data_IF_013292665989
#
_entry.id   IF_013292665989
#
_cell.length_a   1.000
_cell.length_b   1.000
_cell.length_c   1.000
_cell.angle_alpha   90.00
_cell.angle_beta   90.00
_cell.angle_gamma   90.00
#
_symmetry.space_group_name_H-M   'P 1'
#
loop_
_entity.id
_entity.type
_entity.pdbx_description
1 polymer ?
#
# COMPACT_ATOMS: atom_id res chain seq x y z
N UNK A 1 -5.99 -20.76 2.76
CA UNK A 1 -7.32 -20.05 3.72
C UNK A 1 -7.23 -18.84 3.13
N UNK A 2 -8.15 -18.20 3.44
CA UNK A 2 -8.38 -16.36 3.41
C UNK A 2 -7.67 -15.51 4.42
N UNK A 3 -5.96 -15.01 3.56
CA UNK A 3 -5.80 -14.69 4.23
C UNK A 3 -6.07 -12.92 5.28
N UNK A 4 -6.28 -13.23 6.39
CA UNK A 4 -6.46 -11.78 7.05
C UNK A 4 -6.29 -10.64 7.37
N UNK A 5 -5.95 -9.91 6.05
CA UNK A 5 -5.16 -8.80 6.54
C UNK A 5 -5.48 -7.87 7.82
N UNK A 6 -4.54 -7.89 8.34
CA UNK A 6 -4.72 -6.85 9.66
C UNK A 6 -5.16 -5.48 9.74
N UNK A 7 -6.09 -4.52 10.13
CA UNK A 7 -6.48 -3.12 9.91
C UNK A 7 -5.27 -2.30 9.87
N UNK A 8 -5.64 -1.43 9.16
CA UNK A 8 -3.91 -0.30 9.23
C UNK A 8 -3.17 0.29 10.24
N UNK A 9 -1.62 0.29 10.31
CA UNK A 9 -1.44 1.35 11.60
C UNK A 9 -1.70 2.58 11.28
N UNK A 10 -2.26 3.24 11.86
CA UNK A 10 -2.12 5.08 12.12
C UNK A 10 -1.20 5.36 12.22
N UNK A 11 -0.74 7.10 11.51
CA UNK A 11 0.17 7.85 12.00
C UNK A 11 -0.42 8.43 12.96
N UNK A 12 0.03 9.56 13.81
CA UNK A 12 0.05 10.56 14.30
C UNK A 12 0.94 11.84 13.85
N UNK A 13 -0.44 13.26 14.04
CA UNK A 13 0.46 14.06 13.67
C UNK A 13 1.47 14.74 14.55
N UNK A 14 2.36 14.86 13.81
CA UNK A 14 3.31 15.88 14.89
C UNK A 14 3.96 17.32 14.49
N UNK A 15 4.22 18.31 15.50
CA UNK A 15 4.59 19.72 15.24
C UNK A 15 5.15 20.01 14.27
N UNK A 16 6.41 19.27 14.24
CA UNK A 16 7.52 19.16 13.91
C UNK A 16 8.15 17.94 12.86
N UNK A 17 8.93 17.88 12.07
CA UNK A 17 9.28 16.46 11.30
C UNK A 17 10.84 15.77 11.83
N UNK A 18 11.18 16.49 13.21
CA UNK A 18 12.35 15.92 13.41
C UNK A 18 12.21 14.59 14.12
N UNK A 19 13.28 13.78 13.32
CA UNK A 19 13.62 12.40 13.72
C UNK A 19 15.01 12.83 14.85
N UNK A 20 14.37 11.39 15.62
CA UNK A 20 14.87 10.82 16.80
C UNK A 20 16.12 10.04 16.53
N UNK A 21 17.25 10.17 17.40
CA UNK A 21 18.21 8.52 16.88
C UNK A 21 17.35 7.15 16.90
N UNK A 22 17.56 6.46 15.51
CA UNK A 22 16.77 5.43 15.72
C UNK A 22 15.41 5.32 15.11
N UNK A 23 14.88 6.91 14.48
CA UNK A 23 13.87 6.90 13.70
C UNK A 23 14.27 6.52 11.71
N UNK A 24 13.38 6.49 11.30
CA UNK A 24 13.40 6.16 10.20
C UNK A 24 12.33 7.27 9.58
N UNK A 25 12.39 7.89 8.55
CA UNK A 25 11.37 8.52 7.63
C UNK A 25 10.93 8.04 6.22
N UNK A 26 9.71 8.19 6.16
CA UNK A 26 9.68 7.73 4.46
C UNK A 26 8.99 8.93 3.92
N UNK A 27 8.64 9.12 2.36
CA UNK A 27 7.83 10.04 1.89
C UNK A 27 6.45 9.74 2.12
N UNK A 28 5.33 10.47 2.47
CA UNK A 28 4.15 10.66 2.91
C UNK A 28 3.69 10.44 1.54
N UNK A 29 3.19 9.45 0.42
CA UNK A 29 2.50 9.66 -0.57
C UNK A 29 1.24 10.39 -0.17
N UNK A 30 0.27 10.82 -1.24
CA UNK A 30 -1.05 11.02 -1.57
C UNK A 30 -1.72 10.36 -2.77
N UNK A 31 -2.44 9.10 -1.89
CA UNK A 31 -3.14 8.15 -2.98
C UNK A 31 -3.89 7.45 -2.24
N UNK A 32 -4.32 5.62 -2.79
CA UNK A 32 -5.44 4.94 -1.89
C UNK A 32 -4.38 3.96 -1.02
N UNK A 33 -3.83 4.30 0.23
CA UNK A 33 -3.50 3.02 0.91
C UNK A 33 -4.35 1.80 1.03
N UNK A 34 -3.37 1.07 0.60
CA UNK A 34 -3.63 -0.32 0.12
C UNK A 34 -2.75 -1.46 1.08
N UNK A 35 -3.65 -2.37 1.31
CA UNK A 35 -3.20 -3.84 1.70
C UNK A 35 -3.21 -4.65 1.06
N UNK A 36 -2.03 -5.05 0.83
CA UNK A 36 -1.55 -6.26 -0.40
C UNK A 36 -1.09 -7.71 0.45
N UNK A 37 -1.51 -8.90 -0.54
CA UNK A 37 -1.21 -10.37 0.26
C UNK A 37 -1.01 -10.87 -1.40
N UNK A 38 -0.26 -12.00 -1.31
CA UNK A 38 0.36 -12.44 -2.07
C UNK A 38 0.31 -14.16 -0.97
N UNK A 39 -0.77 -15.06 -1.48
CA UNK A 39 -0.60 -16.20 -0.65
C UNK A 39 -1.16 -17.35 -1.74
N UNK A 40 -0.63 -18.77 -1.55
CA UNK A 40 -1.22 -19.65 -2.08
C UNK A 40 -1.74 -19.67 -3.70
N UNK A 41 -0.60 -18.50 -4.50
CA UNK A 41 -0.98 -18.51 -5.56
C UNK A 41 -2.05 -17.00 -5.99
N UNK A 42 -2.46 -16.94 -5.32
CA UNK A 42 -3.52 -15.80 -5.18
C UNK A 42 -2.93 -14.49 -4.84
N UNK A 43 -3.54 -13.68 -5.68
CA UNK A 43 -3.39 -11.95 -4.81
C UNK A 43 -4.68 -11.36 -4.34
N UNK A 44 -4.47 -10.90 -3.43
CA UNK A 44 -5.65 -9.72 -2.70
C UNK A 44 -5.32 -8.01 -2.81
N UNK A 45 -5.92 -7.12 -3.12
CA UNK A 45 -5.47 -5.63 -3.14
C UNK A 45 -6.70 -5.27 -2.37
N UNK A 46 -6.36 -4.47 -1.26
CA UNK A 46 -7.85 -3.94 -0.31
C UNK A 46 -7.45 -2.72 0.05
N UNK A 47 -8.72 -2.10 -0.07
CA UNK A 47 -8.56 -0.42 0.87
C UNK A 47 -8.53 -0.44 2.20
N UNK A 48 -7.67 0.56 2.73
CA UNK A 48 -7.86 0.39 4.28
C UNK A 48 -9.12 0.20 4.82
N UNK A 49 -10.23 0.33 3.99
CA UNK A 49 -11.92 -0.12 4.59
C UNK A 49 -12.43 -1.09 4.40
N UNK A 50 -11.15 -2.21 3.77
CA UNK A 50 -11.32 -3.55 3.14
C UNK A 50 -12.41 -3.84 1.59
N UNK A 51 -12.30 -2.59 1.20
CA UNK A 51 -13.08 -2.71 -0.46
C UNK A 51 -12.01 -2.99 -1.30
N UNK A 52 -12.64 -4.37 -2.02
CA UNK A 52 -11.91 -5.14 -2.58
C UNK A 52 -11.01 -3.76 -4.18
N UNK A 53 -9.55 -4.11 -4.52
CA UNK A 53 -9.69 -3.17 -5.31
C UNK A 53 -8.70 -3.85 -6.54
N UNK A 54 -8.65 -5.10 -6.71
CA UNK A 54 -7.76 -5.64 -7.40
C UNK A 54 -8.08 -5.47 -9.00
N UNK A 55 -9.63 -5.63 -9.26
CA UNK A 55 -10.03 -5.10 -10.69
C UNK A 55 -10.01 -3.84 -10.99
N UNK A 56 -9.80 -2.63 -10.20
CA UNK A 56 -9.14 -1.43 -10.40
C UNK A 56 -7.81 -1.37 -11.07
N UNK A 57 -7.04 -1.96 -10.16
CA UNK A 57 -5.58 -2.07 -10.20
C UNK A 57 -5.10 -2.77 -10.66
N UNK A 58 -5.13 -4.24 -12.06
CA UNK A 58 -4.97 -5.28 -12.43
C UNK A 58 -3.63 -5.49 -12.67
N UNK A 59 -2.59 -4.18 -13.08
CA UNK A 59 -1.18 -3.82 -13.21
C UNK A 59 -0.90 -4.71 -11.75
N UNK A 60 -0.75 -3.68 -10.70
CA UNK A 60 -0.57 -3.94 -9.10
C UNK A 60 -0.99 -5.71 -8.76
N UNK A 61 -1.84 -6.04 -9.66
CA UNK A 61 -2.23 -7.60 -8.93
C UNK A 61 -1.05 -8.55 -9.64
N UNK A 62 -0.68 -8.25 -10.82
CA UNK A 62 -0.12 -8.75 -11.97
C UNK A 62 1.58 -8.45 -11.32
N UNK A 63 2.21 -7.33 -10.89
CA UNK A 63 3.52 -7.13 -10.12
C UNK A 63 2.92 -7.96 -9.03
N UNK A 64 2.18 -8.22 -8.39
CA UNK A 64 2.37 -8.79 -6.89
C UNK A 64 2.00 -10.11 -6.71
N UNK A 65 1.84 -10.86 -8.18
CA UNK A 65 1.70 -12.47 -8.33
C UNK A 65 3.02 -12.71 -8.32
N UNK A 66 4.27 -11.89 -8.51
CA UNK A 66 5.30 -12.49 -8.63
C UNK A 66 6.59 -12.28 -7.39
N UNK A 67 5.42 -11.63 -6.27
CA UNK A 67 6.46 -11.91 -4.67
C UNK A 67 6.04 -12.90 -4.45
N UNK A 68 6.88 -13.51 -3.32
CA UNK A 68 7.16 -14.84 -2.71
C UNK A 68 6.13 -15.13 -2.05
N UNK A 69 5.54 -16.12 -1.93
CA UNK A 69 4.50 -17.10 -1.35
C UNK A 69 4.58 -16.28 0.18
N UNK A 70 2.90 -16.02 0.87
CA UNK A 70 2.81 -15.49 2.49
C UNK A 70 3.27 -14.64 1.95
N UNK A 71 3.37 -13.70 1.53
CA UNK A 71 3.81 -11.87 1.58
C UNK A 71 2.88 -10.83 1.86
N UNK A 72 2.90 -10.16 2.71
CA UNK A 72 1.83 -9.10 3.06
C UNK A 72 2.96 -7.39 3.23
N UNK A 73 2.03 -6.54 2.67
CA UNK A 73 2.67 -5.43 2.42
C UNK A 73 1.40 -4.56 2.79
N UNK A 74 1.65 -3.34 2.93
CA UNK A 74 0.63 -2.10 3.38
C UNK A 74 1.46 -0.85 3.01
N UNK A 75 1.25 0.07 2.16
CA UNK A 75 1.01 0.83 1.09
C UNK A 75 0.37 1.66 0.71
N UNK A 76 1.09 2.53 -0.25
CA UNK A 76 0.11 3.14 -0.98
C UNK A 76 -0.06 3.30 -2.40
N UNK A 77 -1.03 3.19 -3.27
CA UNK A 77 -1.17 2.67 -5.20
C UNK A 77 -0.84 4.08 -5.08
N UNK A 78 -0.26 4.68 -5.79
CA UNK A 78 -0.13 6.09 -5.96
C UNK A 78 0.18 6.15 -7.89
N UNK A 79 -0.04 6.90 -8.40
CA UNK A 79 0.09 7.27 -10.08
C UNK A 79 1.56 8.74 -9.89
N UNK A 80 2.68 8.13 -10.77
CA UNK A 80 3.77 8.64 -10.88
C UNK A 80 3.80 9.36 -12.19
N UNK A 81 3.60 10.65 -12.47
CA UNK A 81 3.17 11.03 -13.81
C UNK A 81 4.97 12.19 -13.94
N UNK A 82 5.37 12.92 -15.00
CA UNK A 82 6.19 13.72 -15.26
C UNK A 82 7.17 14.12 -14.28
N UNK A 83 7.75 12.88 -13.23
CA UNK A 83 8.54 13.54 -12.19
C UNK A 83 8.07 13.84 -10.96
N UNK A 84 6.46 13.75 -10.97
CA UNK A 84 5.45 14.38 -9.45
C UNK A 84 4.77 13.18 -9.80
N UNK A 85 4.42 12.86 -7.88
CA UNK A 85 2.79 12.32 -7.69
C UNK A 85 2.02 12.80 -8.61
N UNK A 86 0.82 12.82 -9.20
CA UNK A 86 -0.53 12.80 -9.96
C UNK A 86 -2.16 12.14 -9.05
N UNK A 87 -1.58 12.45 -7.93
CA UNK A 87 -3.06 11.99 -7.28
C UNK A 87 -4.47 12.10 -8.22
N UNK A 88 -4.27 13.26 -8.26
CA UNK A 88 -5.62 13.33 -9.17
C UNK A 88 -5.75 12.60 -10.01
N UNK A 89 -5.54 11.89 -10.79
CA UNK A 89 -5.33 11.01 -11.58
C UNK A 89 -5.68 9.28 -11.21
N UNK A 90 -5.93 9.17 -9.62
CA UNK A 90 -5.89 7.95 -9.00
C UNK A 90 -7.92 7.76 -8.95
#
# INVERSE_FOLDING_TARGET
MTWTLPEPMLSSPVPEPRLRPGWAAELKGDGFRALLSADSGKVALRSRRGTEMGPAFPEIVAGAAQLPDATALDGELVVWEEGRLAFERL
#
